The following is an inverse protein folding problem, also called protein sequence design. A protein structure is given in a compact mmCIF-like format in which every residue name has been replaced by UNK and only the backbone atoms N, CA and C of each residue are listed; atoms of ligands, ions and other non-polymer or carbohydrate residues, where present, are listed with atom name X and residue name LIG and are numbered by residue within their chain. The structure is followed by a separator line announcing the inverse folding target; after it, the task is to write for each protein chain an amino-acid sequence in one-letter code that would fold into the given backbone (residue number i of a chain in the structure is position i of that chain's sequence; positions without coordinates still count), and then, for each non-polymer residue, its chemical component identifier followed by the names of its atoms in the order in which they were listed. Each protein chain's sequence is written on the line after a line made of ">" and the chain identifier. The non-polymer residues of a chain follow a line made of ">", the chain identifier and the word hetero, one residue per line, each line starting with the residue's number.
data_IF_025192946083
#
_entry.id   IF_025192946083
#
_cell.length_a   1.000
_cell.length_b   1.000
_cell.length_c   1.000
_cell.angle_alpha   90.00
_cell.angle_beta   90.00
_cell.angle_gamma   90.00
#
_symmetry.space_group_name_H-M   'P 1'
#
loop_
_entity.id
_entity.type
_entity.pdbx_description
1 polymer ?
#
# COMPACT_ATOMS: atom_id res chain seq x y z
N UNK A 1 -0.51 -6.55 17.55
CA UNK A 1 -1.72 -5.60 17.48
C UNK A 1 -1.46 -4.08 18.17
N UNK A 2 -1.49 -2.92 17.56
CA UNK A 2 -0.99 -2.11 18.43
C UNK A 2 -2.20 -1.46 18.19
N UNK A 3 -2.57 0.11 18.79
CA UNK A 3 -3.49 1.34 18.61
C UNK A 3 -2.72 2.20 19.25
N UNK A 4 -2.66 3.14 17.87
CA UNK A 4 -2.27 4.93 18.09
C UNK A 4 -3.44 5.92 18.38
N UNK A 5 -3.37 6.90 19.05
CA UNK A 5 -4.36 7.87 19.22
C UNK A 5 -3.81 9.13 20.04
N UNK A 6 -3.99 9.73 18.39
CA UNK A 6 -3.61 11.23 19.21
C UNK A 6 -1.79 11.33 19.10
N UNK A 7 -1.06 10.37 18.05
CA UNK A 7 0.26 10.16 18.29
C UNK A 7 0.76 9.45 19.16
N UNK A 8 0.05 9.09 20.25
CA UNK A 8 0.81 8.27 21.13
C UNK A 8 0.29 6.85 21.12
N UNK A 9 1.55 6.07 21.04
CA UNK A 9 0.93 4.74 21.57
C UNK A 9 0.14 4.07 22.53
N UNK A 10 -1.43 4.31 22.33
CA UNK A 10 -2.37 3.38 23.95
C UNK A 10 -2.30 2.02 24.21
N UNK A 11 -2.12 1.48 23.30
CA UNK A 11 -2.17 -0.42 23.15
C UNK A 11 -1.19 -1.02 22.06
N UNK A 12 -0.04 -1.80 22.54
CA UNK A 12 0.35 -2.99 22.23
C UNK A 12 0.08 -4.20 23.08
N UNK A 13 0.18 -4.96 22.01
CA UNK A 13 0.10 -6.37 22.25
C UNK A 13 1.16 -7.31 21.39
N UNK A 14 1.89 -8.40 22.00
CA UNK A 14 2.22 -9.28 20.48
C UNK A 14 1.25 -10.85 20.87
N UNK A 15 1.73 -11.85 20.20
CA UNK A 15 0.25 -13.08 20.11
C UNK A 15 0.75 -13.80 20.37
N UNK A 16 1.05 -14.85 20.96
CA UNK A 16 2.12 -16.11 20.40
C UNK A 16 1.45 -16.80 19.27
N UNK A 17 1.88 -16.85 18.10
CA UNK A 17 1.47 -17.72 16.91
C UNK A 17 2.03 -19.00 16.84
N UNK A 18 1.03 -20.52 16.53
CA UNK A 18 1.81 -21.63 16.26
C UNK A 18 2.16 -21.72 14.64
N UNK A 19 3.34 -22.47 14.52
CA UNK A 19 3.85 -22.43 12.95
C UNK A 19 2.67 -23.02 12.23
N UNK A 20 2.48 -22.71 11.49
CA UNK A 20 1.53 -23.35 10.09
C UNK A 20 2.08 -24.27 9.31
N UNK A 21 1.25 -26.00 9.08
CA UNK A 21 1.87 -27.05 8.46
C UNK A 21 2.23 -26.15 7.03
N UNK A 22 2.15 -25.11 6.60
CA UNK A 22 2.05 -24.56 5.13
C UNK A 22 3.72 -24.16 4.99
N UNK A 23 4.49 -24.15 5.57
CA UNK A 23 6.13 -23.92 5.58
C UNK A 23 6.25 -22.64 5.96
N UNK A 24 5.59 -21.36 6.48
CA UNK A 24 5.53 -20.00 6.88
C UNK A 24 6.47 -20.33 7.89
N UNK A 25 7.46 -19.32 7.32
CA UNK A 25 8.26 -19.07 8.60
C UNK A 25 8.34 -18.31 9.69
N UNK A 26 8.27 -18.86 10.82
CA UNK A 26 8.20 -18.30 12.48
C UNK A 26 9.01 -16.70 12.30
N UNK A 27 7.73 -16.19 13.17
CA UNK A 27 8.75 -14.87 12.93
C UNK A 27 9.65 -14.57 13.83
N UNK A 28 10.98 -13.68 13.47
CA UNK A 28 12.18 -13.91 13.88
C UNK A 28 12.67 -11.76 14.64
N UNK A 29 12.44 -11.73 15.45
CA UNK A 29 12.47 -12.97 17.05
C UNK A 29 10.93 -13.63 17.28
N UNK A 30 11.35 -14.81 17.97
CA UNK A 30 10.14 -15.63 18.35
C UNK A 30 9.92 -15.79 20.13
N UNK A 31 9.17 -15.65 20.88
CA UNK A 31 7.94 -15.11 20.42
C UNK A 31 7.80 -13.73 20.05
N UNK A 32 6.69 -13.58 19.14
CA UNK A 32 6.93 -12.32 18.68
C UNK A 32 6.71 -10.99 19.66
N UNK A 33 7.84 -10.01 19.50
CA UNK A 33 8.13 -8.63 19.74
C UNK A 33 8.00 -7.58 19.26
N UNK A 34 8.42 -6.14 20.02
CA UNK A 34 8.10 -4.88 19.24
C UNK A 34 9.31 -4.72 18.32
N UNK A 35 10.40 -5.76 18.08
CA UNK A 35 11.45 -5.81 17.26
C UNK A 35 11.17 -6.70 16.08
N UNK A 36 10.19 -7.56 15.73
CA UNK A 36 9.86 -9.10 15.00
C UNK A 36 9.42 -7.97 13.53
N UNK A 37 9.99 -8.32 12.95
CA UNK A 37 9.77 -8.11 11.26
C UNK A 37 8.83 -8.57 10.76
N UNK A 38 7.95 -8.15 9.87
CA UNK A 38 7.15 -8.50 8.99
C UNK A 38 7.08 -8.29 7.93
N UNK A 39 6.92 -9.53 6.59
CA UNK A 39 7.21 -9.09 5.41
C UNK A 39 5.44 -8.20 4.77
N UNK A 40 5.77 -7.09 4.69
CA UNK A 40 4.71 -6.00 4.20
C UNK A 40 3.52 -6.17 2.96
N UNK A 41 4.85 -6.75 2.20
CA UNK A 41 3.49 -7.68 0.96
C UNK A 41 3.16 -6.19 -0.17
N UNK A 42 1.49 -6.11 0.02
CA UNK A 42 0.89 -5.26 -0.65
C UNK A 42 0.83 -3.63 0.20
N UNK A 43 1.26 -3.46 1.20
CA UNK A 43 1.42 -2.39 2.10
C UNK A 43 2.94 -1.46 1.35
N UNK A 44 3.58 -2.05 0.66
CA UNK A 44 5.01 -1.53 0.25
C UNK A 44 4.45 -0.40 -0.98
N UNK A 45 3.40 -1.16 -1.69
CA UNK A 45 2.56 -0.14 -2.82
C UNK A 45 1.88 1.36 -2.36
N UNK A 46 1.66 1.61 -0.69
CA UNK A 46 1.23 2.47 -0.61
C UNK A 46 2.31 3.14 -0.18
N UNK A 47 3.59 2.77 0.55
CA UNK A 47 4.55 3.07 0.46
C UNK A 47 5.31 3.96 -0.59
N UNK A 48 5.69 3.51 -2.28
CA UNK A 48 5.66 3.30 -3.57
C UNK A 48 4.56 5.00 -3.94
N UNK A 49 3.40 5.13 -3.40
CA UNK A 49 2.88 6.06 -3.63
C UNK A 49 2.55 7.28 -2.70
N UNK A 50 3.28 6.97 -1.33
CA UNK A 50 3.87 8.33 -0.60
C UNK A 50 4.58 9.00 -1.57
N UNK A 51 5.27 8.36 -1.90
CA UNK A 51 6.86 8.66 -3.01
C UNK A 51 6.32 9.57 -3.91
N UNK A 52 5.75 9.15 -4.58
CA UNK A 52 4.90 10.11 -6.14
C UNK A 52 4.28 11.39 -5.18
N UNK A 53 3.75 11.02 -4.12
CA UNK A 53 3.32 12.31 -3.48
C UNK A 53 4.53 13.07 -2.67
N UNK A 54 5.45 13.01 -2.90
CA UNK A 54 6.60 13.44 -2.41
C UNK A 54 7.12 14.40 -3.78
N UNK A 55 7.32 13.42 -5.07
CA UNK A 55 7.28 14.07 -5.74
C UNK A 55 6.75 15.03 -6.31
N UNK A 56 5.37 15.01 -6.55
CA UNK A 56 4.83 15.97 -6.90
C UNK A 56 4.80 17.35 -5.57
N UNK A 57 5.24 17.34 -4.32
CA UNK A 57 5.56 18.51 -4.07
C UNK A 57 6.57 19.19 -3.82
N UNK A 58 7.80 18.32 -4.62
CA UNK A 58 8.72 18.69 -4.78
C UNK A 58 8.81 19.67 -6.16
N UNK A 59 7.38 19.83 -6.60
CA UNK A 59 7.54 20.45 -8.35
C UNK A 59 8.59 18.80 -9.36
N UNK A 60 8.88 17.73 -8.71
CA UNK A 60 9.85 16.95 -9.22
C UNK A 60 8.86 16.35 -10.75
N UNK A 61 7.20 16.10 -10.88
CA UNK A 61 6.43 15.76 -11.67
C UNK A 61 5.53 16.51 -11.55
N UNK A 62 5.06 16.69 -12.93
CA UNK A 62 4.06 17.90 -13.05
C UNK A 62 2.76 17.76 -12.27
N UNK A 63 2.15 16.21 -12.63
CA UNK A 63 0.97 16.17 -12.40
C UNK A 63 0.80 14.41 -12.17
N UNK A 64 -0.46 14.48 -11.49
CA UNK A 64 -0.77 12.55 -11.72
C UNK A 64 -1.11 12.48 -13.09
N UNK A 65 -2.25 13.74 -13.93
CA UNK A 65 -2.50 13.73 -14.90
C UNK A 65 -1.42 13.48 -16.24
N UNK A 66 0.23 13.07 -15.56
CA UNK A 66 1.35 13.25 -16.59
C UNK A 66 0.74 11.29 -17.12
N UNK A 67 1.12 11.46 -18.38
CA UNK A 67 1.00 10.05 -18.91
C UNK A 67 2.46 9.04 -18.00
N UNK A 68 1.94 8.44 -17.75
CA UNK A 68 3.32 7.42 -16.71
C UNK A 68 4.68 7.02 -17.96
N UNK A 69 4.05 6.51 -19.48
CA UNK A 69 5.30 5.72 -20.10
C UNK A 69 6.05 7.20 -20.90
N UNK A 70 5.67 8.30 -20.44
CA UNK A 70 6.95 9.77 -20.83
C UNK A 70 8.00 9.73 -20.33
N UNK A 71 7.61 8.58 -18.92
CA UNK A 71 8.99 8.16 -18.49
C UNK A 71 9.87 7.33 -18.80
N UNK A 72 9.06 6.55 -19.45
CA UNK A 72 9.83 5.21 -20.33
C UNK A 72 9.33 4.96 -21.81
N UNK A 73 9.84 6.01 -22.20
CA UNK A 73 10.62 6.09 -23.85
C UNK A 73 11.64 5.80 -24.35
N UNK A 74 12.77 5.77 -23.56
CA UNK A 74 13.93 5.58 -23.87
C UNK A 74 13.82 3.67 -23.55
N UNK A 75 12.71 3.32 -23.00
CA UNK A 75 12.54 1.97 -22.57
C UNK A 75 12.50 1.28 -23.66
N UNK A 76 12.73 -0.16 -24.40
CA UNK A 76 12.22 -0.83 -25.50
C UNK A 76 10.67 -1.18 -25.04
N UNK A 77 9.34 -0.63 -25.09
CA UNK A 77 8.16 -0.62 -24.91
C UNK A 77 7.17 -1.14 -25.87
N UNK A 78 6.96 -2.11 -25.89
CA UNK A 78 6.23 -2.59 -27.19
C UNK A 78 4.90 -1.68 -27.39
N UNK A 79 4.83 -1.73 -28.71
CA UNK A 79 3.33 -0.69 -29.10
C UNK A 79 3.00 0.77 -27.88
N UNK A 80 4.45 1.45 -28.03
CA UNK A 80 3.86 2.35 -26.79
C UNK A 80 3.25 3.43 -27.25
N UNK A 81 2.67 3.57 -28.08
CA UNK A 81 1.37 4.64 -28.67
C UNK A 81 0.24 4.81 -28.14
N UNK A 82 -0.23 2.96 -27.59
CA UNK A 82 -1.28 2.13 -27.56
C UNK A 82 -1.46 2.56 -25.75
N UNK A 83 -0.15 2.59 -25.09
CA UNK A 83 -0.01 3.08 -23.78
C UNK A 83 -0.12 4.23 -23.29
N UNK A 84 -0.25 5.40 -24.44
CA UNK A 84 0.10 7.10 -24.44
C UNK A 84 -0.87 7.51 -23.31
N UNK A 85 -2.34 6.71 -22.96
CA UNK A 85 -3.50 7.62 -22.35
C UNK A 85 -3.24 6.60 -20.96
N UNK A 86 -2.09 6.13 -20.28
CA UNK A 86 -2.57 6.05 -18.97
C UNK A 86 -1.57 6.58 -18.46
N UNK A 87 -2.35 7.27 -17.46
CA UNK A 87 -2.03 8.19 -16.75
C UNK A 87 -1.71 7.67 -15.30
N UNK A 88 -0.63 8.86 -14.37
CA UNK A 88 0.06 8.38 -13.09
C UNK A 88 -1.42 8.41 -12.12
N UNK A 89 -1.97 8.77 -12.44
CA UNK A 89 -3.29 8.53 -11.30
C UNK A 89 -4.25 7.20 -12.12
N UNK A 90 -3.92 6.49 -13.15
CA UNK A 90 -4.82 5.53 -13.41
C UNK A 90 -3.69 4.24 -12.67
N UNK A 91 -2.32 4.95 -12.50
CA UNK A 91 -1.45 3.48 -12.16
C UNK A 91 -1.55 3.59 -10.57
N UNK A 92 -1.93 4.53 -9.91
CA UNK A 92 -2.25 5.17 -8.55
C UNK A 92 -3.47 4.96 -7.86
N UNK A 93 -4.85 4.71 -8.86
CA UNK A 93 -5.60 4.21 -9.00
C UNK A 93 -6.22 2.66 -8.97
N UNK A 94 -5.33 2.10 -9.81
CA UNK A 94 -5.72 0.73 -10.26
C UNK A 94 -6.47 0.56 -11.60
N UNK A 95 -6.54 1.67 -12.32
CA UNK A 95 -7.92 1.30 -13.52
C UNK A 95 -6.63 1.77 -14.85
N UNK A 96 -5.30 1.39 -15.36
CA UNK A 96 -5.13 1.54 -16.20
C UNK A 96 -5.43 1.15 -17.64
N UNK A 97 -6.39 -0.36 -17.64
CA UNK A 97 -6.86 -0.64 -18.77
C UNK A 97 -6.24 -1.80 -19.32
N UNK A 98 -4.69 -2.24 -18.51
CA UNK A 98 -3.80 -3.20 -18.78
C UNK A 98 -4.60 -4.51 -18.74
N UNK A 99 -4.10 -5.71 -19.43
CA UNK A 99 -4.43 -7.21 -19.19
C UNK A 99 -4.27 -7.44 -18.06
N UNK A 100 -4.33 -7.91 -16.95
CA UNK A 100 -4.15 -7.86 -15.66
C UNK A 100 -4.71 -8.23 -15.06
N UNK A 101 -4.38 -9.98 -14.61
CA UNK A 101 -5.12 -10.97 -13.71
C UNK A 101 -3.93 -10.80 -12.59
N UNK A 102 -4.21 -10.41 -10.92
CA UNK A 102 -3.69 -11.32 -9.87
C UNK A 102 -4.41 -12.04 -8.81
N UNK A 103 -5.67 -11.74 -9.30
CA UNK A 103 -7.25 -12.37 -8.78
C UNK A 103 -7.24 -13.95 -8.85
N UNK A 104 -7.31 -14.99 -7.97
CA UNK A 104 -8.65 -16.09 -7.92
C UNK A 104 -7.71 -17.45 -9.21
N UNK A 105 -6.15 -16.71 -9.24
CA UNK A 105 -5.58 -17.75 -10.29
C UNK A 105 -4.24 -17.98 -9.64
N UNK A 106 -4.08 -19.49 -10.20
CA UNK A 106 -2.82 -20.07 -10.01
C UNK A 106 -1.59 -19.53 -10.75
N UNK A 107 -1.69 -18.77 -11.96
CA UNK A 107 -1.09 -18.42 -13.06
C UNK A 107 -1.06 -16.90 -13.15
N UNK A 108 -0.96 -16.39 -11.56
CA UNK A 108 -1.55 -14.47 -11.64
C UNK A 108 -0.34 -13.83 -11.97
N UNK A 109 -0.17 -12.91 -13.06
CA UNK A 109 0.48 -12.06 -13.43
C UNK A 109 1.20 -11.57 -12.27
N UNK A 110 1.13 -10.97 -11.26
CA UNK A 110 2.11 -10.72 -10.44
C UNK A 110 3.21 -11.34 -9.99
N UNK A 111 2.72 -12.90 -9.65
CA UNK A 111 3.35 -13.74 -9.71
C UNK A 111 4.60 -14.15 -10.70
N UNK A 112 4.26 -13.96 -12.27
CA UNK A 112 4.45 -14.19 -13.40
C UNK A 112 5.78 -13.09 -13.62
N UNK A 113 5.76 -11.81 -13.36
CA UNK A 113 6.61 -10.96 -13.03
C UNK A 113 7.54 -10.88 -12.24
N UNK A 114 7.07 -11.41 -10.80
CA UNK A 114 7.99 -11.23 -9.94
C UNK A 114 8.76 -12.94 -10.32
N UNK A 115 8.68 -13.88 -11.15
CA UNK A 115 9.62 -14.87 -11.08
C UNK A 115 10.26 -14.33 -12.53
N UNK A 116 9.68 -13.60 -13.75
CA UNK A 116 9.88 -13.09 -14.47
C UNK A 116 12.07 -12.69 -14.69
N UNK A 117 12.54 -12.69 -15.55
CA UNK A 117 14.26 -12.13 -16.08
C UNK A 117 14.00 -10.85 -16.15
N UNK A 118 13.17 -10.01 -16.44
CA UNK A 118 12.89 -8.48 -16.23
C UNK A 118 11.56 -8.34 -15.83
N UNK A 119 11.04 -7.42 -14.93
CA UNK A 119 9.53 -7.34 -14.58
C UNK A 119 8.90 -6.17 -15.07
N UNK A 120 9.88 -5.51 -15.44
CA UNK A 120 9.62 -4.10 -16.34
C UNK A 120 9.25 -4.97 -18.03
N UNK A 121 10.18 -5.14 -18.40
CA UNK A 121 9.34 -6.06 -19.80
C UNK A 121 8.29 -6.91 -19.79
N UNK A 122 8.08 -7.43 -18.37
CA UNK A 122 7.10 -8.12 -18.43
C UNK A 122 6.02 -7.76 -18.05
N UNK A 123 5.96 -6.15 -18.07
CA UNK A 123 4.94 -5.50 -17.86
C UNK A 123 4.30 -4.76 -19.51
N UNK A 124 5.78 -4.19 -20.00
CA UNK A 124 5.43 -3.59 -21.46
C UNK A 124 4.94 -4.72 -22.04
N UNK A 125 5.31 -5.68 -22.14
CA UNK A 125 4.49 -6.83 -22.86
C UNK A 125 2.82 -7.14 -23.01
N UNK A 126 2.27 -6.28 -21.51
CA UNK A 126 0.99 -6.24 -21.56
C UNK A 126 0.27 -5.43 -22.47
N UNK A 127 -0.69 -5.60 -23.28
CA UNK A 127 -1.69 -5.50 -23.60
C UNK A 127 -2.89 -4.15 -23.25
N UNK A 128 -3.47 -3.47 -23.92
CA UNK A 128 -4.21 -2.29 -23.10
C UNK A 128 -5.54 -2.97 -23.66
N UNK A 129 -6.70 -3.66 -23.01
CA UNK A 129 -7.96 -3.92 -23.15
C UNK A 129 -9.09 -3.32 -22.91
N UNK A 130 -8.72 -2.05 -22.02
CA UNK A 130 -9.79 -1.02 -21.57
C UNK A 130 -9.12 0.23 -22.18
N UNK A 131 -10.25 1.00 -21.90
CA UNK A 131 -9.64 2.63 -21.61
C UNK A 131 -8.91 2.74 -20.87
N UNK A 132 -8.40 3.59 -20.23
CA UNK A 132 -7.63 3.80 -18.80
C UNK A 132 -9.13 4.44 -17.98
N UNK A 133 -9.17 4.56 -17.09
CA UNK A 133 -10.01 4.49 -16.59
C UNK A 133 -11.48 4.13 -16.14
N UNK A 134 -11.59 3.02 -16.80
CA UNK A 134 -13.26 3.02 -17.11
C UNK A 134 -13.06 1.51 -16.25
N UNK A 135 -12.36 0.91 -15.89
CA UNK A 135 -12.51 -0.34 -15.31
C UNK A 135 -11.31 -0.25 -13.88
N UNK A 136 -11.60 -0.77 -12.98
CA UNK A 136 -10.45 -0.73 -11.64
C UNK A 136 -10.36 -2.72 -11.74
N UNK A 137 -9.09 -2.73 -12.08
CA UNK A 137 -8.41 -4.55 -11.77
C UNK A 137 -7.20 -3.99 -10.85
N UNK A 138 -6.99 -4.50 -9.75
CA UNK A 138 -6.01 -4.54 -8.86
C UNK A 138 -4.53 -5.03 -9.39
N UNK A 139 -3.46 -4.65 -9.50
CA UNK A 139 -2.61 -4.56 -10.13
C UNK A 139 -1.20 -3.96 -9.67
N UNK A 140 -0.10 -5.03 -9.39
CA UNK A 140 1.23 -5.09 -8.63
C UNK A 140 1.80 -4.22 -9.89
N UNK A 141 1.54 -4.28 -10.83
CA UNK A 141 2.39 -3.63 -12.30
C UNK A 141 2.24 -1.97 -12.16
N UNK A 142 1.03 -1.52 -11.63
CA UNK A 142 1.05 -0.37 -12.00
C UNK A 142 2.49 0.45 -10.88
N UNK A 143 2.41 -0.44 -9.60
CA UNK A 143 3.35 0.04 -8.33
C UNK A 143 5.03 -0.47 -9.18
N UNK A 144 4.92 -1.28 -10.12
CA UNK A 144 6.67 -1.41 -10.26
C UNK A 144 6.74 -0.45 -11.22
N UNK A 145 5.98 0.27 -12.14
CA UNK A 145 5.99 1.62 -12.82
C UNK A 145 6.50 2.58 -12.05
N UNK A 146 5.57 2.69 -10.91
CA UNK A 146 5.38 3.97 -10.56
C UNK A 146 6.62 3.73 -9.56
N UNK A 147 7.28 3.08 -8.97
CA UNK A 147 9.12 2.85 -8.65
C UNK A 147 10.06 3.26 -10.04
N UNK A 148 9.54 2.44 -10.70
CA UNK A 148 10.72 3.27 -11.71
C UNK A 148 10.98 4.14 -12.29
N UNK A 149 9.77 5.01 -12.34
CA UNK A 149 9.40 6.60 -12.62
C UNK A 149 9.52 7.00 -11.12
N UNK A 150 9.79 6.68 -10.07
CA UNK A 150 10.85 7.08 -8.97
C UNK A 150 12.36 7.04 -9.44
N UNK A 151 12.72 5.86 -9.64
CA UNK A 151 14.11 5.77 -10.50
C UNK A 151 14.72 6.97 -11.35
N UNK A 152 13.64 7.33 -12.25
CA UNK A 152 14.05 7.62 -13.30
C UNK A 152 13.79 9.38 -13.27
N UNK A 153 13.16 9.77 -12.44
CA UNK A 153 13.04 11.11 -11.85
C UNK A 153 14.17 11.70 -10.57
N UNK A 154 14.59 10.65 -10.28
CA UNK A 154 15.74 10.98 -9.13
C UNK A 154 16.65 10.93 -9.25
N UNK A 155 16.80 9.54 -10.80
CA UNK A 155 18.17 9.02 -10.49
C UNK A 155 18.53 8.05 -9.23
N UNK A 156 17.94 7.53 -8.08
CA UNK A 156 18.34 6.90 -7.38
C UNK A 156 17.87 5.81 -6.85
N UNK A 157 18.07 4.64 -7.02
CA UNK A 157 17.70 2.83 -6.65
C UNK A 157 16.11 3.59 -5.86
N UNK A 158 14.84 2.83 -6.01
CA UNK A 158 13.42 2.97 -4.98
C UNK A 158 14.01 3.06 -3.34
N UNK A 159 14.74 1.84 -3.10
CA UNK A 159 15.19 2.17 -1.41
C UNK A 159 16.18 2.64 -1.32
N UNK A 160 16.89 3.27 -1.87
CA UNK A 160 17.65 4.32 -1.46
C UNK A 160 16.96 6.15 -1.02
N UNK A 161 16.05 6.32 -2.08
CA UNK A 161 14.46 7.13 -1.61
C UNK A 161 13.98 7.27 -1.06
N UNK A 162 13.73 6.04 -0.69
CA UNK A 162 12.77 5.90 0.44
C UNK A 162 13.57 6.04 1.98
N UNK A 163 14.64 5.35 1.45
CA UNK A 163 15.20 5.65 2.94
C UNK A 163 15.50 7.22 3.30
N UNK A 164 15.80 7.72 2.43
CA UNK A 164 16.59 9.43 2.54
C UNK A 164 15.34 10.28 2.57
N UNK A 165 14.12 9.98 1.80
CA UNK A 165 12.69 10.78 1.92
C UNK A 165 12.02 10.50 2.70
N UNK A 166 11.68 9.15 3.24
CA UNK A 166 10.53 9.08 4.13
C UNK A 166 11.22 8.41 5.57
N UNK A 167 11.80 7.45 5.36
CA UNK A 167 12.15 6.52 6.31
C UNK A 167 12.80 7.32 7.48
N UNK A 168 14.68 7.72 7.00
CA UNK A 168 15.19 8.43 8.10
C UNK A 168 14.22 9.72 8.37
N UNK A 169 13.64 10.50 8.27
CA UNK A 169 12.50 11.50 8.27
C UNK A 169 11.66 10.97 9.75
N UNK A 170 11.27 9.98 9.09
CA UNK A 170 10.13 8.70 10.02
C UNK A 170 10.98 7.84 11.57
N UNK A 171 12.48 8.09 11.67
CA UNK A 171 13.60 7.65 12.01
C UNK A 171 12.99 6.13 12.10
N UNK A 172 12.66 5.38 10.78
CA UNK A 172 12.62 3.81 10.32
C UNK A 172 14.15 3.70 10.06
N UNK A 173 14.84 3.43 10.60
CA UNK A 173 16.33 2.90 10.72
C UNK A 173 17.29 1.46 10.08
N UNK A 174 16.34 0.64 10.97
CA UNK A 174 16.11 -0.56 10.59
C UNK A 174 15.32 -1.42 9.82
N UNK A 175 15.51 -1.60 8.55
CA UNK A 175 14.21 -2.15 7.38
C UNK A 175 14.92 -2.92 6.46
N UNK A 176 14.18 -4.16 6.13
CA UNK A 176 14.79 -4.62 5.08
C UNK A 176 13.85 -4.46 3.90
N UNK A 177 14.44 -4.78 2.79
CA UNK A 177 13.52 -4.61 1.52
C UNK A 177 14.60 -5.81 0.47
N UNK A 178 13.36 -6.77 0.07
CA UNK A 178 14.13 -8.25 -1.07
C UNK A 178 13.65 -7.40 -2.31
N UNK A 179 14.97 -7.77 -2.92
CA UNK A 179 15.14 -7.07 -4.36
C UNK A 179 14.76 -8.32 -5.09
N UNK A 180 14.36 -7.97 -6.19
CA UNK A 180 13.98 -8.83 -6.98
C UNK A 180 15.38 -9.57 -7.72
N UNK A 181 15.02 -11.08 -7.85
CA UNK A 181 16.29 -12.12 -7.46
C UNK A 181 17.53 -11.93 -9.07
N UNK A 182 17.04 -11.70 -10.28
CA UNK A 182 17.73 -11.55 -11.10
C UNK A 182 17.96 -10.49 -11.21
N UNK A 183 17.17 -9.37 -11.40
CA UNK A 183 17.68 -8.19 -11.92
C UNK A 183 18.20 -7.09 -10.55
N UNK A 184 18.20 -7.72 -9.41
CA UNK A 184 18.51 -6.74 -8.19
C UNK A 184 17.53 -5.42 -8.16
N UNK A 185 16.63 -5.36 -9.05
CA UNK A 185 15.80 -3.99 -8.44
C UNK A 185 14.97 -3.85 -7.38
N UNK A 186 14.18 -2.94 -6.02
CA UNK A 186 13.54 -3.29 -5.76
C UNK A 186 12.38 -3.02 -6.02
N UNK A 187 11.08 -3.40 -6.12
CA UNK A 187 10.08 -3.67 -6.82
C UNK A 187 9.18 -2.71 -5.81
N UNK A 188 8.30 -1.32 -6.57
CA UNK A 188 7.77 -0.79 -5.92
C UNK A 188 5.90 -1.57 -5.16
N UNK A 189 5.85 -2.74 -5.68
CA UNK A 189 4.70 -3.85 -5.84
C UNK A 189 4.54 -4.62 -4.21
N UNK A 190 5.55 -5.21 -3.54
CA UNK A 190 6.42 -5.83 -2.62
C UNK A 190 7.74 -6.08 -2.03
N UNK A 191 7.72 -6.55 -0.99
CA UNK A 191 9.43 -7.02 -0.56
C UNK A 191 9.68 -5.92 0.89
N UNK A 192 9.05 -4.75 1.23
CA UNK A 192 9.57 -4.47 2.34
C UNK A 192 8.85 -4.89 3.76
N UNK A 193 9.73 -5.14 4.67
CA UNK A 193 9.32 -5.53 5.80
C UNK A 193 9.50 -4.43 6.47
N UNK A 194 8.97 -4.72 7.82
CA UNK A 194 9.05 -3.55 8.89
C UNK A 194 8.44 -3.41 9.85
N UNK A 195 9.00 -3.15 11.12
CA UNK A 195 8.11 -3.64 12.77
C UNK A 195 6.20 -3.40 12.64
N UNK A 196 6.18 -3.64 13.11
CA UNK A 196 4.83 -2.72 13.81
C UNK A 196 4.72 -1.42 13.96
N UNK A 197 5.57 -1.03 14.90
CA UNK A 197 6.21 0.62 15.31
C UNK A 197 6.12 1.31 14.08
N UNK A 198 7.31 1.07 13.28
CA UNK A 198 7.77 1.73 12.33
C UNK A 198 6.49 1.29 11.15
N UNK A 199 5.98 0.70 11.16
CA UNK A 199 4.24 0.52 10.27
C UNK A 199 3.51 1.73 10.36
N UNK A 200 3.17 1.88 11.91
CA UNK A 200 2.58 2.97 12.32
C UNK A 200 2.49 4.21 12.34
N UNK A 201 3.87 4.37 12.32
CA UNK A 201 4.38 5.86 11.77
C UNK A 201 4.13 6.26 10.29
N UNK A 202 4.01 5.41 9.38
CA UNK A 202 3.10 5.85 8.26
C UNK A 202 1.91 6.31 8.14
N UNK A 203 1.19 5.58 8.81
CA UNK A 203 -0.47 5.67 9.34
C UNK A 203 -0.05 7.41 9.77
N UNK A 204 0.45 7.79 10.63
CA UNK A 204 0.74 8.85 11.39
C UNK A 204 1.09 9.45 10.86
N UNK A 205 1.77 9.03 9.17
CA UNK A 205 2.20 10.69 8.80
C UNK A 205 1.10 11.23 7.99
N UNK A 206 0.19 10.84 7.39
CA UNK A 206 -0.66 10.99 7.20
C UNK A 206 -1.78 11.64 7.72
N UNK A 207 -2.12 10.85 8.75
CA UNK A 207 -3.19 11.57 10.21
C UNK A 207 -2.35 13.16 10.04
N UNK A 208 -0.91 13.56 10.51
CA UNK A 208 -0.64 14.28 10.00
C UNK A 208 -0.61 15.41 8.90
N UNK A 209 -0.66 14.99 8.11
CA UNK A 209 -1.15 15.47 6.39
C UNK A 209 0.23 15.74 5.91
N UNK A 210 1.02 14.63 5.81
CA UNK A 210 2.69 14.46 5.82
C UNK A 210 3.83 15.32 6.21
N UNK A 211 3.48 16.11 7.48
CA UNK A 211 4.00 16.96 8.16
C UNK A 211 4.55 15.78 9.67
N UNK A 212 6.21 15.52 9.96
CA UNK A 212 6.76 15.04 10.47
C UNK A 212 8.00 15.68 11.36
N UNK A 213 7.73 16.06 12.94
CA UNK A 213 8.44 16.83 13.40
C UNK A 213 9.06 17.87 12.82
N UNK A 214 8.02 18.94 12.34
CA UNK A 214 8.26 19.73 11.71
C UNK A 214 8.24 19.80 10.48
N UNK A 215 9.48 18.33 9.84
CA UNK A 215 9.56 18.23 8.29
C UNK A 215 8.45 17.90 7.19
N UNK A 216 8.36 18.01 6.37
CA UNK A 216 7.28 18.16 5.33
C UNK A 216 7.68 17.08 4.08
N UNK A 217 7.08 15.98 4.57
CA UNK A 217 7.49 14.91 3.39
C UNK A 217 6.36 14.76 2.10
N UNK A 218 5.24 15.35 2.15
CA UNK A 218 4.18 15.14 1.19
C UNK A 218 3.12 16.82 1.84
N UNK A 219 2.62 17.10 0.29
CA UNK A 219 1.94 18.17 0.65
C UNK A 219 0.35 17.78 1.81
N UNK A 220 -0.47 18.86 2.43
CA UNK A 220 -1.37 18.53 3.29
C UNK A 220 -2.53 18.63 1.94
N UNK A 221 -2.34 18.59 0.54
CA UNK A 221 -3.60 18.24 -0.51
C UNK A 221 -2.92 16.54 -0.98
N UNK A 222 -2.08 16.37 -0.84
CA UNK A 222 -1.83 14.39 -1.08
C UNK A 222 -2.10 13.97 -0.23
N UNK A 223 -2.35 14.66 1.00
CA UNK A 223 -2.82 13.49 2.37
C UNK A 223 -4.58 13.19 2.17
N UNK A 224 -4.93 14.99 1.82
CA UNK A 224 -6.42 14.66 1.60
C UNK A 224 -6.82 14.04 0.67
N UNK A 225 -6.08 13.95 -0.82
CA UNK A 225 -6.63 13.50 -1.89
C UNK A 225 -6.36 12.05 -2.07
N UNK A 226 -5.31 11.86 -1.14
CA UNK A 226 -5.32 10.33 -1.46
C UNK A 226 -5.91 9.17 -0.30
N UNK A 227 -7.06 10.23 0.66
CA UNK A 227 -7.74 9.33 1.54
C UNK A 227 -9.45 9.42 1.07
N UNK A 228 -9.39 9.87 -0.31
CA UNK A 228 -10.86 9.88 -1.13
C UNK A 228 -10.75 8.72 -1.79
N UNK A 229 -11.87 7.49 -1.89
CA UNK A 229 -12.07 6.17 -2.56
C UNK A 229 -12.40 6.91 -3.88
N UNK A 230 -11.92 6.00 -4.60
CA UNK A 230 -11.84 6.46 -6.42
C UNK A 230 -13.06 5.16 -6.91
N UNK A 231 -12.86 4.27 -6.41
CA UNK A 231 -13.78 2.97 -6.96
C UNK A 231 -14.06 1.66 -6.66
N UNK A 232 -14.15 0.79 -6.93
CA UNK A 232 -14.24 -1.11 -6.49
C UNK A 232 -13.77 -1.63 -7.65
N UNK A 233 -12.76 -2.78 -7.04
CA UNK A 233 -12.38 -3.83 -8.16
C UNK A 233 -13.30 -5.01 -7.94
N UNK A 234 -14.44 -5.17 -6.85
CA UNK A 234 -15.36 -6.09 -7.00
C UNK A 234 -16.61 -5.35 -6.75
N UNK A 235 -17.67 -5.95 -7.79
CA UNK A 235 -19.19 -5.08 -7.73
C UNK A 235 -20.22 -6.33 -6.28
N UNK A 236 -19.72 -7.44 -5.95
CA UNK A 236 -20.03 -7.91 -4.62
C UNK A 236 -19.45 -7.39 -3.18
N UNK A 237 -18.65 -6.71 -3.24
CA UNK A 237 -18.07 -5.97 -1.95
C UNK A 237 -18.09 -4.86 -1.73
N UNK A 238 -18.30 -4.10 -0.70
CA UNK A 238 -18.46 -2.84 -0.38
C UNK A 238 -17.36 -2.11 -0.09
N UNK A 239 -16.04 -2.77 -0.37
CA UNK A 239 -14.55 -1.82 0.03
C UNK A 239 -14.34 -1.08 -1.41
N UNK A 240 -14.23 -0.07 -1.02
CA UNK A 240 -13.26 0.80 -2.09
C UNK A 240 -11.54 0.76 -1.99
N UNK A 241 -11.35 1.48 -3.05
CA UNK A 241 -9.60 1.88 -3.88
C UNK A 241 -9.23 2.62 -4.11
N UNK A 242 -8.48 3.60 -3.78
CA UNK A 242 -8.03 4.99 -4.89
C UNK A 242 -6.42 5.15 -3.75
N UNK A 243 -5.76 5.73 -4.92
CA UNK A 243 -4.33 6.24 -4.32
C UNK A 243 -3.50 5.56 -3.64
N UNK A 244 -3.69 3.68 -3.92
CA UNK A 244 -3.02 2.82 -3.18
C UNK A 244 -3.31 2.68 -1.89
N UNK A 245 -4.66 2.92 -1.92
CA UNK A 245 -5.60 3.07 -0.47
C UNK A 245 -6.43 1.95 -0.43
N UNK A 246 -7.05 1.17 0.89
CA UNK A 246 -8.10 0.41 0.72
C UNK A 246 -9.35 1.11 1.96
N UNK A 247 -10.13 1.38 1.52
CA UNK A 247 -11.58 1.99 2.05
C UNK A 247 -12.89 0.94 2.29
N UNK A 248 -12.59 0.76 3.58
CA UNK A 248 -13.84 -0.83 3.93
C UNK A 248 -15.50 0.13 4.26
N UNK A 249 -16.37 -0.17 4.23
CA UNK A 249 -17.44 0.45 4.85
C UNK A 249 -17.53 0.04 6.23
N UNK A 250 -17.80 0.84 7.39
CA UNK A 250 -17.84 1.21 8.60
C UNK A 250 -19.29 2.05 8.59
N UNK A 251 -20.30 1.75 9.37
CA UNK A 251 -21.27 2.64 10.04
C UNK A 251 -21.34 2.76 11.28
N UNK A 252 -21.66 3.82 11.65
CA UNK A 252 -22.36 4.39 12.81
C UNK A 252 -22.90 4.98 12.74
N UNK A 253 -24.32 3.75 13.46
CA UNK A 253 -25.92 4.45 12.70
C UNK A 253 -26.06 4.27 11.12
N UNK A 254 -26.24 5.53 10.35
CA UNK A 254 -26.26 5.50 9.03
C UNK A 254 -25.26 6.22 8.65
N UNK A 255 -24.28 7.04 9.33
CA UNK A 255 -23.26 7.36 8.75
C UNK A 255 -22.15 6.75 8.60
N UNK A 256 -21.30 7.01 7.45
CA UNK A 256 -19.91 6.16 7.11
C UNK A 256 -19.08 6.61 7.89
N UNK A 257 -18.27 6.56 8.37
CA UNK A 257 -16.93 6.83 9.53
C UNK A 257 -16.03 6.32 8.09
N UNK A 258 -14.71 7.02 7.82
CA UNK A 258 -14.19 7.29 7.37
C UNK A 258 -12.95 6.57 8.05
N UNK A 259 -12.65 5.46 7.01
CA UNK A 259 -11.78 4.39 7.60
C UNK A 259 -10.90 4.17 6.08
N UNK A 260 -9.62 4.25 6.02
CA UNK A 260 -8.11 4.02 5.33
C UNK A 260 -7.11 3.28 5.82
N UNK A 261 -7.37 1.73 5.27
CA UNK A 261 -6.27 0.91 4.70
C UNK A 261 -5.01 0.69 4.29
N UNK A 262 -4.01 1.00 5.05
CA UNK A 262 -2.55 -0.29 4.14
C UNK A 262 -2.87 -1.63 4.08
N UNK A 263 -3.06 -2.29 3.63
CA UNK A 263 -3.24 -3.75 3.71
C UNK A 263 -2.57 -4.27 2.65
N UNK A 264 -1.93 -5.53 3.29
CA UNK A 264 -0.94 -6.82 2.97
C UNK A 264 -1.20 -8.32 3.50
N UNK A 265 -1.30 -9.11 2.20
CA UNK A 265 -1.43 -10.62 2.47
C UNK A 265 -0.50 -10.74 3.64
N UNK A 266 -1.58 -12.21 4.11
CA UNK A 266 -0.91 -12.81 5.32
C UNK A 266 -1.54 -11.84 6.86
N UNK A 267 -1.97 -10.91 6.79
CA UNK A 267 -2.93 -9.99 7.70
C UNK A 267 -1.30 -8.59 8.43
N UNK A 268 -1.22 -8.17 7.26
CA UNK A 268 -0.51 -6.86 7.38
C UNK A 268 -1.37 -5.51 7.25
N UNK A 269 -2.62 -5.62 8.44
CA UNK A 269 -3.73 -4.30 8.33
C UNK A 269 -3.72 -3.40 9.13
N UNK A 270 -3.32 -1.93 8.86
CA UNK A 270 -3.34 -0.85 9.58
C UNK A 270 -4.11 0.24 8.73
N UNK A 271 -5.51 0.47 9.98
CA UNK A 271 -6.22 1.59 9.46
C UNK A 271 -6.06 2.45 10.03
N UNK A 272 -6.25 3.48 8.89
CA UNK A 272 -6.39 4.73 10.00
C UNK A 272 -7.70 5.16 9.91
N UNK A 273 -7.90 6.10 10.92
CA UNK A 273 -9.70 7.20 11.46
C UNK A 273 -9.51 8.60 11.52
N UNK A 274 -9.12 9.49 10.69
CA UNK A 274 -8.63 11.02 10.41
C UNK A 274 -9.31 11.74 11.52
N UNK A 275 -10.93 11.38 11.69
CA UNK A 275 -11.27 12.29 12.56
C UNK A 275 -10.96 12.04 14.09
N UNK A 276 -11.02 10.79 14.15
CA UNK A 276 -10.79 10.22 15.30
C UNK A 276 -9.18 10.25 16.15
N UNK A 277 -8.32 10.41 15.05
CA UNK A 277 -6.79 10.78 15.27
C UNK A 277 -6.13 9.26 15.40
N UNK A 278 -6.85 8.05 15.02
CA UNK A 278 -6.92 6.82 15.64
C UNK A 278 -5.88 5.78 14.31
N UNK A 279 -5.00 5.19 14.86
CA UNK A 279 -4.34 4.10 14.09
C UNK A 279 -4.96 2.63 14.90
N UNK A 280 -5.29 1.84 14.08
CA UNK A 280 -5.33 0.40 14.59
C UNK A 280 -4.61 -0.66 13.56
N UNK A 281 -3.79 -1.38 14.29
CA UNK A 281 -2.83 -2.08 12.68
C UNK A 281 -2.22 -3.23 13.84
N UNK A 282 -2.69 -4.37 13.00
CA UNK A 282 -2.60 -5.57 13.19
C UNK A 282 -1.39 -6.48 11.96
N UNK A 283 -0.34 -7.09 12.15
CA UNK A 283 0.80 -7.84 11.56
C UNK A 283 0.43 -9.14 12.14
N UNK A 284 0.49 -9.85 11.09
CA UNK A 284 0.77 -11.60 11.62
C UNK A 284 1.48 -12.16 10.53
N UNK A 285 1.11 -13.56 10.32
CA UNK A 285 1.95 -14.43 9.42
C UNK A 285 0.87 -15.24 8.67
N UNK A 286 -0.01 -14.68 8.21
CA UNK A 286 -1.94 -15.70 8.27
C UNK A 286 -1.50 -15.84 6.65
N UNK A 287 -0.78 -16.52 5.75
CA UNK A 287 -0.52 -16.28 4.47
C UNK A 287 -1.46 -17.40 4.10
N UNK A 288 -2.18 -18.44 4.25
CA UNK A 288 -3.32 -19.40 3.58
C UNK A 288 -4.80 -19.17 4.53
N UNK A 289 -5.00 -18.66 5.40
CA UNK A 289 -6.09 -18.29 6.05
C UNK A 289 -6.33 -16.79 6.83
N UNK A 290 -6.02 -16.06 5.79
CA UNK A 290 -6.01 -14.91 6.67
C UNK A 290 -7.88 -14.69 6.54
N UNK A 291 -8.11 -14.23 7.30
CA UNK A 291 -9.45 -13.06 7.45
C UNK A 291 -9.05 -12.25 7.30
N UNK A 292 -10.06 -11.42 6.13
CA UNK A 292 -9.78 -10.22 5.69
C UNK A 292 -10.59 -9.31 6.26
N UNK A 293 -12.07 -9.74 7.05
CA UNK A 293 -13.00 -8.94 7.79
C UNK A 293 -12.51 -9.23 9.18
N UNK A 294 -11.88 -10.28 9.51
CA UNK A 294 -11.65 -9.90 11.42
C UNK A 294 -10.87 -8.63 11.85
N UNK A 295 -9.97 -7.77 11.03
CA UNK A 295 -9.53 -6.28 11.46
C UNK A 295 -11.02 -5.82 11.97
N UNK A 296 -11.74 -5.25 10.98
CA UNK A 296 -12.54 -4.75 10.77
C UNK A 296 -14.32 -5.12 11.81
N UNK A 297 -14.01 -6.46 12.12
CA UNK A 297 -14.67 -6.95 12.93
C UNK A 297 -14.58 -6.09 14.65
N UNK A 298 -12.89 -6.44 14.78
CA UNK A 298 -12.25 -5.57 16.08
C UNK A 298 -12.47 -4.69 16.50
N UNK A 299 -12.57 -3.76 14.91
CA UNK A 299 -12.43 -2.19 15.13
C UNK A 299 -14.20 -1.71 15.32
N UNK A 300 -15.11 -2.55 14.55
CA UNK A 300 -16.62 -2.27 15.25
C UNK A 300 -17.02 -2.84 16.63
N UNK A 301 -16.52 -4.19 16.66
CA UNK A 301 -17.25 -4.45 18.20
C UNK A 301 -16.44 -4.33 19.26
N UNK A 302 -15.27 -3.42 19.31
CA UNK A 302 -14.67 -3.76 20.41
C UNK A 302 -13.58 -2.35 20.62
N UNK A 303 -13.01 -1.68 19.21
CA UNK A 303 -12.63 -0.65 19.65
C UNK A 303 -13.38 0.59 19.38
N UNK A 304 -14.10 0.55 18.72
CA UNK A 304 -15.51 1.89 18.74
C UNK A 304 -15.84 1.94 19.86
N UNK A 305 -16.99 0.92 20.49
CA UNK A 305 -17.22 1.05 21.76
C UNK A 305 -16.38 1.13 22.81
N UNK A 306 -15.03 0.98 22.82
CA UNK A 306 -14.09 1.68 23.82
C UNK A 306 -14.48 2.78 23.58
N UNK A 307 -14.65 3.30 22.84
CA UNK A 307 -14.45 5.08 22.48
C UNK A 307 -16.02 5.67 22.88
N UNK A 308 -17.08 4.89 23.51
CA UNK A 308 -18.21 5.35 23.48
C UNK A 308 -18.88 5.51 21.69
N UNK A 309 -18.49 5.04 20.85
CA UNK A 309 -19.15 5.04 19.78
C UNK A 309 -19.20 3.86 19.27
N UNK A 310 -21.05 3.53 19.71
CA UNK A 310 -21.74 2.51 19.70
C UNK A 310 -22.48 2.20 18.38
N UNK A 311 -23.11 1.40 17.96
CA UNK A 311 -23.69 0.51 16.72
C UNK A 311 -23.15 0.67 15.89
N UNK A 312 -21.78 0.68 15.40
CA UNK A 312 -20.52 0.67 14.73
C UNK A 312 -21.18 -0.84 13.90
N UNK A 313 -21.53 -0.60 12.75
CA UNK A 313 -21.08 -2.36 11.31
C UNK A 313 -20.15 -2.07 10.80
N UNK A 314 -19.74 -3.26 10.66
CA UNK A 314 -18.95 -3.46 9.36
C UNK A 314 -19.84 -4.38 7.96
N UNK A 315 -19.69 -3.92 6.83
CA UNK A 315 -20.11 -4.30 5.81
C UNK A 315 -19.21 -5.07 4.31
N UNK A 316 -18.73 -6.13 4.87
CA UNK A 316 -17.84 -6.84 4.15
C UNK A 316 -17.72 -6.36 2.61
#
# INVERSE_FOLDING_TARGET
>A
MLIVRNGNLIFERYYLNRSSPDGTPMPDPYPPAPDTFHHMKSVTKTVTATLIGNLLYQNSIASVDTPIFDYYQDDNVPNIDSKADILIKHALDFNSGLDWTEWNTRNSDAMNMWLSNDPYEYIFDKVVLHTPGEKYVYQGAMSVLLGGLIEKVTGQSLKTYTSETLFTPLNIVNYHWFPHEVTGDYLGSSGLYLTSRDFAKLGQLYLNKGLWNGHRIFSKKWASESLVPKGRFWEDRTIQYGRNWWFPLIKVGDERLLIAGMRGAGGQDMFIMPELQLIFLITSGSYQQQDENYPLDLIANYLLPSLNITNAKHYP
#
